data_IF_070914639661
#
_entry.id   IF_070914639661
#
_cell.length_a   1.000
_cell.length_b   1.000
_cell.length_c   1.000
_cell.angle_alpha   90.00
_cell.angle_beta   90.00
_cell.angle_gamma   90.00
#
_symmetry.space_group_name_H-M   'P 1'
#
loop_
_entity.id
_entity.type
_entity.pdbx_description
1 polymer ?
#
# COMPACT_ATOMS: atom_id res chain seq x y z
N UNK A 1 -9.69 -10.56 -0.51
CA UNK A 1 -8.88 -10.19 0.27
C UNK A 1 -7.46 -11.63 0.44
N UNK A 2 -7.74 -12.45 1.25
CA UNK A 2 -6.60 -13.34 1.90
C UNK A 2 -5.39 -13.65 0.87
N UNK A 3 -6.09 -13.35 -0.37
CA UNK A 3 -4.58 -14.18 -1.40
C UNK A 3 -3.48 -12.85 -1.83
N UNK A 4 -4.47 -11.86 -2.01
CA UNK A 4 -3.80 -10.33 -1.87
C UNK A 4 -2.64 -9.85 -0.94
N UNK A 5 -3.53 -10.34 0.26
CA UNK A 5 -2.63 -10.39 2.09
C UNK A 5 -1.64 -11.34 1.80
N UNK A 6 -1.37 -12.17 1.17
CA UNK A 6 -0.62 -13.59 1.60
C UNK A 6 0.32 -13.25 0.04
N UNK A 7 0.15 -13.07 -1.03
CA UNK A 7 1.16 -12.97 -2.11
C UNK A 7 1.93 -11.80 -2.12
N UNK A 8 0.70 -10.48 -1.17
CA UNK A 8 2.08 -8.85 -0.88
C UNK A 8 2.71 -9.37 0.35
N UNK A 9 2.97 -10.27 1.55
CA UNK A 9 3.52 -10.80 2.56
C UNK A 9 5.03 -11.51 1.81
N UNK A 10 4.59 -12.33 0.83
CA UNK A 10 5.88 -13.04 -0.39
C UNK A 10 6.53 -12.17 -0.86
N UNK A 11 5.91 -11.39 -1.44
CA UNK A 11 6.55 -10.53 -2.65
C UNK A 11 7.68 -9.26 -2.01
N UNK A 12 6.66 -9.04 -0.41
CA UNK A 12 7.70 -7.49 0.53
C UNK A 12 8.66 -8.66 0.70
N UNK A 13 8.48 -9.61 1.19
CA UNK A 13 9.79 -10.48 2.09
C UNK A 13 11.14 -10.78 0.71
N UNK A 14 10.88 -11.17 -0.37
CA UNK A 14 11.94 -10.96 -1.02
C UNK A 14 11.90 -9.97 -2.36
N UNK A 15 11.41 -8.46 -2.04
CA UNK A 15 12.19 -7.87 -2.36
C UNK A 15 13.09 -6.88 -1.88
N UNK A 16 14.35 -6.57 -2.67
CA UNK A 16 15.50 -5.70 -2.04
C UNK A 16 15.41 -4.35 -2.14
N UNK A 17 15.61 -3.50 -1.12
CA UNK A 17 14.70 -1.77 -2.02
C UNK A 17 16.40 -1.79 -2.64
N UNK A 18 17.58 -2.38 -2.21
CA UNK A 18 18.94 -1.91 -2.93
C UNK A 18 18.91 -2.04 -4.40
N UNK A 19 18.58 -2.75 -5.16
CA UNK A 19 18.75 -3.48 -6.31
C UNK A 19 17.33 -4.08 -7.12
N UNK A 20 16.41 -3.93 -6.17
CA UNK A 20 14.47 -3.70 -7.25
C UNK A 20 14.26 -2.58 -7.42
N UNK A 21 13.54 -2.27 -8.67
CA UNK A 21 12.89 -0.87 -9.23
C UNK A 21 11.88 -0.50 -7.85
N UNK A 22 12.10 0.53 -7.25
CA UNK A 22 10.95 1.22 -6.31
C UNK A 22 9.66 1.21 -6.98
N UNK A 23 9.58 1.13 -8.37
CA UNK A 23 7.88 0.96 -9.50
C UNK A 23 7.08 -0.23 -8.97
N UNK A 24 7.71 -1.22 -8.55
CA UNK A 24 7.54 -2.27 -8.54
C UNK A 24 6.74 -2.62 -6.99
N UNK A 25 6.99 -1.51 -6.00
CA UNK A 25 6.28 -1.03 -5.01
C UNK A 25 4.80 -0.71 -5.03
N UNK A 26 4.71 0.24 -5.95
CA UNK A 26 3.41 1.08 -6.43
C UNK A 26 2.29 0.24 -7.32
N UNK A 27 3.58 -0.85 -8.31
CA UNK A 27 1.99 -1.38 -9.26
C UNK A 27 1.79 -2.54 -8.66
N UNK A 28 3.07 -3.72 -7.99
CA UNK A 28 2.32 -5.13 -7.44
C UNK A 28 2.01 -4.58 -5.73
N UNK A 29 2.19 -3.60 -5.27
CA UNK A 29 2.08 -3.80 -3.90
C UNK A 29 0.76 -2.56 -3.57
N UNK A 30 1.16 -1.49 -3.83
CA UNK A 30 0.31 -0.17 -3.08
C UNK A 30 -1.09 -0.10 -4.07
N UNK A 31 -0.82 -0.47 -5.04
CA UNK A 31 -1.73 0.25 -6.28
C UNK A 31 -3.29 -1.18 -6.31
N UNK A 32 -2.47 -1.97 -6.31
CA UNK A 32 -3.45 -3.64 -5.82
C UNK A 32 -4.87 -3.52 -4.68
N UNK A 33 -3.50 -2.70 -3.15
CA UNK A 33 -4.75 -2.65 -1.87
C UNK A 33 -5.21 -1.66 -2.05
N UNK A 34 -5.08 -0.69 -2.56
CA UNK A 34 -6.13 0.85 -2.63
C UNK A 34 -7.10 0.03 -3.93
N UNK A 35 -7.06 -0.54 -4.28
CA UNK A 35 -8.05 -0.86 -5.61
C UNK A 35 -8.66 -1.55 -5.14
N UNK A 36 -8.45 -2.77 -4.36
CA UNK A 36 -9.42 -3.70 -3.32
C UNK A 36 -10.24 -2.55 -2.42
N UNK A 37 -9.46 -1.93 -1.73
CA UNK A 37 -10.10 -1.29 -0.73
C UNK A 37 -11.10 -0.26 -1.38
N UNK A 38 -10.98 0.24 -1.98
CA UNK A 38 -12.07 1.49 -3.02
C UNK A 38 -13.13 0.14 -3.42
N UNK A 39 -12.84 -0.95 -4.10
CA UNK A 39 -13.89 -1.90 -4.18
C UNK A 39 -14.87 -2.36 -3.13
N UNK A 40 -14.11 -2.87 -2.26
CA UNK A 40 -15.16 -3.47 -1.27
C UNK A 40 -16.31 -2.08 -0.55
N UNK A 41 -15.30 -0.71 -0.50
CA UNK A 41 -16.06 0.34 -0.28
C UNK A 41 -17.14 0.92 -0.41
N UNK A 42 -16.93 0.51 -1.90
CA UNK A 42 -18.38 0.91 -3.24
C UNK A 42 -19.22 -0.52 -3.39
N UNK A 43 -18.91 -1.40 -3.18
CA UNK A 43 -19.95 -2.95 -2.62
C UNK A 43 -20.76 -1.92 -1.28
N UNK A 44 -22.13 -2.29 -1.45
CA UNK A 44 -23.29 -1.64 -1.10
C UNK A 44 -23.42 -2.92 0.44
N UNK A 45 -23.40 -4.13 0.35
CA UNK A 45 -23.18 -5.47 1.20
C UNK A 45 -21.52 -5.78 1.85
N UNK A 46 -20.82 -5.14 1.55
CA UNK A 46 -18.85 -5.81 1.63
C UNK A 46 -18.05 -4.70 2.44
N UNK A 47 -18.21 -5.30 3.89
CA UNK A 47 -16.99 -4.20 4.34
C UNK A 47 -16.37 -5.33 5.11
N UNK A 48 -14.90 -4.84 5.25
CA UNK A 48 -13.95 -5.47 5.70
C UNK A 48 -13.93 -5.55 7.21
N UNK A 49 -13.99 -6.74 7.48
CA UNK A 49 -14.07 -6.84 8.95
C UNK A 49 -12.56 -6.68 9.29
N UNK A 50 -12.42 -6.17 10.98
CA UNK A 50 -11.32 -5.32 11.73
C UNK A 50 -9.92 -6.37 11.26
N UNK A 51 -10.42 -8.17 11.51
CA UNK A 51 -9.09 -8.26 10.92
C UNK A 51 -8.35 -8.18 9.36
N UNK A 52 -9.63 -8.49 8.44
CA UNK A 52 -8.66 -7.77 7.71
C UNK A 52 -8.92 -6.72 6.90
N UNK A 53 -9.12 -5.93 7.47
CA UNK A 53 -8.61 -4.03 7.35
C UNK A 53 -7.42 -4.24 8.32
N UNK A 54 -7.25 -4.90 9.20
CA UNK A 54 -5.81 -4.46 9.93
C UNK A 54 -4.26 -5.47 9.36
N UNK A 55 -5.43 -6.81 8.09
CA UNK A 55 -3.92 -7.40 7.41
C UNK A 55 -3.88 -6.40 6.15
N UNK A 56 -4.76 -5.99 5.74
CA UNK A 56 -4.72 -5.25 4.51
C UNK A 56 -3.67 -3.73 4.57
N UNK A 57 -4.24 -3.04 5.91
CA UNK A 57 -3.26 -2.03 6.61
C UNK A 57 -1.90 -2.91 6.49
N UNK A 58 -1.75 -3.54 7.40
CA UNK A 58 0.02 -4.08 7.24
C UNK A 58 0.59 -4.68 6.23
N UNK A 59 -0.06 -4.77 5.18
CA UNK A 59 0.28 -5.37 4.00
C UNK A 59 0.73 -3.33 3.56
N UNK A 60 0.18 -2.72 3.30
CA UNK A 60 0.40 -1.62 3.23
C UNK A 60 1.36 -1.26 3.57
N UNK A 61 1.62 -0.91 4.51
CA UNK A 61 3.01 -0.36 4.89
C UNK A 61 4.15 -1.07 5.14
N UNK A 62 3.86 -2.12 4.90
CA UNK A 62 4.96 -3.19 4.55
C UNK A 62 5.58 -2.57 2.95
N UNK A 63 4.53 -2.50 2.20
CA UNK A 63 5.14 -1.64 1.24
C UNK A 63 5.20 -0.25 0.80
N UNK A 64 4.66 0.42 1.40
CA UNK A 64 5.34 1.57 1.61
C UNK A 64 6.58 1.90 2.50
N UNK A 65 7.28 0.93 3.11
CA UNK A 65 8.46 0.62 3.82
C UNK A 65 9.54 0.75 3.02
N UNK A 66 9.41 -0.45 2.19
CA UNK A 66 10.27 -0.56 1.02
C UNK A 66 10.57 0.47 -0.28
N UNK A 67 9.19 0.93 -0.43
CA UNK A 67 9.65 2.16 -1.41
C UNK A 67 10.34 2.82 -0.39
N UNK A 68 9.78 3.52 0.38
CA UNK A 68 10.43 4.74 1.52
C UNK A 68 12.24 4.11 1.86
N UNK A 69 12.16 2.91 1.91
CA UNK A 69 14.25 2.54 1.96
C UNK A 69 14.80 2.08 0.72
N UNK A 70 13.86 2.49 -0.61
CA UNK A 70 14.37 2.32 -2.06
C UNK A 70 15.01 3.85 -2.30
N UNK A 71 14.11 4.85 -1.53
CA UNK A 71 14.56 6.04 -1.59
C UNK A 71 15.91 6.62 -0.24
N UNK A 72 16.59 5.25 0.30
CA UNK A 72 17.03 5.80 1.33
C UNK A 72 16.36 7.02 2.68
N UNK A 73 15.28 6.65 2.59
CA UNK A 73 14.40 7.60 3.54
C UNK A 73 14.09 6.42 4.47
N UNK A 74 13.61 7.26 5.84
CA UNK A 74 13.14 6.78 7.45
C UNK A 74 11.31 6.39 6.87
N UNK A 75 10.91 5.72 7.28
CA UNK A 75 9.36 5.24 7.52
C UNK A 75 9.35 4.75 8.81
N UNK A 76 8.59 6.02 9.95
CA UNK A 76 8.12 5.79 10.78
C UNK A 76 6.79 5.36 11.12
N UNK A 77 5.83 6.00 10.25
CA UNK A 77 4.63 6.19 10.41
C UNK A 77 3.94 4.80 10.10
N UNK A 78 2.36 4.98 10.30
CA UNK A 78 1.59 3.74 10.18
C UNK A 78 0.26 4.75 9.28
N UNK A 79 0.12 4.49 7.84
CA UNK A 79 -1.04 4.74 7.24
C UNK A 79 -2.33 3.55 7.30
N UNK A 80 -3.07 3.86 7.25
CA UNK A 80 -4.16 3.57 7.26
C UNK A 80 -4.76 3.17 5.68
N UNK A 81 -5.74 2.21 4.57
CA UNK A 81 -5.68 2.07 3.56
C UNK A 81 -6.57 3.37 2.99
N UNK A 82 -7.60 3.95 4.16
CA UNK A 82 -8.54 4.32 3.94
C UNK A 82 -7.54 6.06 3.92
N UNK A 83 -7.00 6.21 4.16
CA UNK A 83 -6.11 7.95 4.37
C UNK A 83 -5.25 7.55 2.90
N UNK A 84 -4.62 6.64 2.64
CA UNK A 84 -4.23 6.75 1.05
C UNK A 84 -5.33 6.79 0.13
N UNK A 85 -6.11 6.20 0.25
CA UNK A 85 -7.24 6.12 -0.86
C UNK A 85 -7.74 7.62 -0.89
N UNK A 86 -8.18 8.06 0.29
CA UNK A 86 -8.26 9.82 -0.05
C UNK A 86 -7.36 10.61 -0.49
N UNK A 87 -6.46 10.31 -0.37
CA UNK A 87 -5.01 10.93 -0.92
C UNK A 87 -4.81 10.99 -1.98
N UNK A 88 -5.17 9.79 -2.46
CA UNK A 88 -4.93 9.17 -4.19
C UNK A 88 -5.91 9.92 -4.68
N UNK A 89 -7.40 9.79 -4.35
CA UNK A 89 -8.46 10.35 -4.78
C UNK A 89 -8.49 11.85 -5.02
N UNK A 90 -7.39 12.85 -4.48
CA UNK A 90 -7.74 13.68 -4.28
C UNK A 90 -6.34 14.41 -5.55
N UNK A 91 -5.50 13.58 -5.71
CA UNK A 91 -4.41 13.72 -6.70
C UNK A 91 -4.32 13.00 -7.62
N UNK A 92 -4.47 12.28 -8.00
CA UNK A 92 -5.31 11.52 -9.48
C UNK A 92 -3.71 10.69 -9.85
N UNK A 93 -2.88 10.83 -9.04
CA UNK A 93 -1.09 10.07 -9.41
C UNK A 93 -0.87 9.41 -8.34
N UNK A 94 -1.13 7.99 -8.23
CA UNK A 94 -0.42 7.80 -6.91
C UNK A 94 1.23 7.56 -6.56
N UNK A 95 1.84 8.04 -7.56
CA UNK A 95 3.26 8.05 -7.34
C UNK A 95 3.54 8.98 -6.30
N UNK A 96 2.84 10.10 -6.90
CA UNK A 96 2.58 12.02 -6.62
C UNK A 96 2.51 11.73 -4.95
N UNK A 97 1.35 10.89 -4.26
CA UNK A 97 0.16 10.59 -3.23
C UNK A 97 1.49 9.61 -2.31
N UNK A 98 2.25 8.90 -2.94
CA UNK A 98 3.28 8.33 -1.83
C UNK A 98 4.09 8.89 -1.76
N UNK A 99 4.85 9.64 -2.56
CA UNK A 99 6.38 10.61 -2.49
C UNK A 99 6.08 11.28 -1.16
N UNK A 100 4.45 12.10 -1.65
CA UNK A 100 4.26 13.12 -0.94
C UNK A 100 3.46 12.43 0.87
N UNK A 101 2.96 11.88 0.95
CA UNK A 101 3.06 10.82 2.32
C UNK A 101 4.42 10.35 2.92
N UNK A 102 5.41 10.25 2.22
CA UNK A 102 6.48 9.68 2.41
C UNK A 102 7.29 11.13 2.67
N UNK A 103 7.07 11.82 2.34
CA UNK A 103 8.27 13.23 1.96
C UNK A 103 8.92 13.18 1.07
N UNK A 104 9.04 12.37 0.35
CA UNK A 104 9.78 12.15 -1.04
C UNK A 104 10.04 13.47 -1.89
#
# INVERSE_FOLDING_TARGET
MARLVEQSRRECAAFDPATDDPQRCLTRGIQPIVALYVEVRQADDDMLSPVEQSLLERALNDWLSLYAASHDAAFHAHFTVHELAVAYAAHGELRATVDDLLGL
#
